data_IF_398564994695
#
_entry.id   IF_398564994695
#
_cell.length_a   1.000
_cell.length_b   1.000
_cell.length_c   1.000
_cell.angle_alpha   90.00
_cell.angle_beta   90.00
_cell.angle_gamma   90.00
#
_symmetry.space_group_name_H-M   'P 1'
#
loop_
_entity.id
_entity.type
_entity.pdbx_description
1 polymer ?
#
# COMPACT_ATOMS: atom_id res chain seq x y z
N UNK A 1 13.65 11.38 -8.15
CA UNK A 1 12.83 10.60 -6.83
C UNK A 1 13.57 9.39 -6.52
N UNK A 2 14.45 8.99 -5.57
CA UNK A 2 14.97 7.58 -5.42
C UNK A 2 13.88 6.84 -4.79
N UNK A 3 13.68 5.72 -5.94
CA UNK A 3 12.59 4.63 -5.71
C UNK A 3 12.99 4.00 -4.43
N UNK A 4 12.48 4.13 -2.86
CA UNK A 4 12.64 3.36 -1.93
C UNK A 4 11.75 2.13 -2.27
N UNK A 5 12.47 1.15 -2.69
CA UNK A 5 11.92 -0.28 -3.03
C UNK A 5 11.25 -0.95 -1.57
N UNK A 6 10.61 -0.80 -1.33
CA UNK A 6 10.23 -1.86 0.12
C UNK A 6 9.42 -2.95 -0.51
N UNK A 7 10.38 -3.78 -0.96
CA UNK A 7 9.82 -5.21 -1.30
C UNK A 7 10.06 -6.48 -0.26
N UNK A 8 9.12 -7.64 -0.35
CA UNK A 8 9.67 -8.50 0.59
C UNK A 8 10.76 -9.52 -0.42
N UNK A 9 11.92 -9.30 0.27
CA UNK A 9 13.19 -10.15 -0.29
C UNK A 9 12.77 -11.64 -0.04
N UNK A 10 12.56 -12.48 0.40
CA UNK A 10 12.08 -13.82 0.56
C UNK A 10 10.78 -14.50 0.98
N UNK A 11 10.36 -15.14 0.45
CA UNK A 11 8.97 -15.91 0.65
C UNK A 11 8.89 -17.56 0.14
N UNK A 12 8.33 -18.02 1.45
CA UNK A 12 8.32 -19.83 1.15
C UNK A 12 6.91 -19.65 1.86
N UNK A 13 6.25 -20.83 0.70
CA UNK A 13 4.65 -21.04 0.59
C UNK A 13 4.84 -22.54 0.56
N UNK A 14 4.43 -23.44 1.91
CA UNK A 14 4.58 -25.14 1.07
C UNK A 14 5.89 -25.62 1.63
N UNK A 15 6.97 -25.03 1.06
CA UNK A 15 8.17 -25.73 1.16
C UNK A 15 8.75 -25.06 0.11
N UNK A 16 8.05 -24.74 -0.55
CA UNK A 16 8.66 -23.76 -2.06
C UNK A 16 8.89 -22.34 -2.10
N UNK A 17 10.18 -22.26 -2.23
CA UNK A 17 10.60 -20.50 -2.74
C UNK A 17 9.87 -19.75 -3.97
N UNK A 18 9.24 -19.20 -3.41
CA UNK A 18 8.86 -18.37 -4.57
C UNK A 18 10.04 -17.20 -4.97
N UNK A 19 10.58 -17.20 -6.37
CA UNK A 19 11.07 -16.29 -7.12
C UNK A 19 11.27 -15.21 -7.04
N UNK A 20 12.20 -14.09 -6.60
CA UNK A 20 12.13 -13.07 -6.52
C UNK A 20 11.44 -11.99 -7.15
N UNK A 21 12.02 -12.03 -8.37
CA UNK A 21 10.97 -11.71 -9.59
C UNK A 21 9.75 -11.55 -9.58
N UNK A 22 9.04 -12.82 -8.60
CA UNK A 22 7.93 -11.90 -8.78
C UNK A 22 6.83 -11.22 -7.99
N UNK A 23 8.17 -11.35 -6.35
CA UNK A 23 7.86 -9.93 -5.48
C UNK A 23 8.26 -9.00 -5.78
N UNK A 24 9.26 -8.60 -6.84
CA UNK A 24 10.35 -7.50 -6.95
C UNK A 24 9.73 -6.97 -8.54
N UNK A 25 8.52 -6.07 -8.28
CA UNK A 25 7.95 -5.95 -9.75
C UNK A 25 9.48 -5.24 -10.64
N UNK A 26 10.18 -4.33 -10.09
CA UNK A 26 11.60 -4.13 -11.26
C UNK A 26 12.46 -4.69 -11.30
N UNK A 27 12.31 -6.06 -11.14
CA UNK A 27 13.17 -7.24 -11.57
C UNK A 27 12.47 -8.04 -12.54
N UNK A 28 11.27 -7.94 -13.25
CA UNK A 28 10.66 -7.92 -14.33
C UNK A 28 10.87 -7.56 -15.57
N UNK A 29 11.47 -8.22 -16.55
CA UNK A 29 12.20 -7.84 -17.41
C UNK A 29 11.49 -7.28 -18.80
N UNK A 30 9.73 -7.41 -18.75
CA UNK A 30 9.15 -6.61 -19.48
C UNK A 30 8.64 -4.89 -18.82
N UNK A 31 8.99 -4.67 -18.08
CA UNK A 31 8.49 -3.42 -17.28
C UNK A 31 9.51 -2.24 -17.10
N UNK A 32 10.37 -2.61 -17.12
CA UNK A 32 11.73 -1.48 -16.69
C UNK A 32 11.52 -0.52 -15.75
N UNK A 33 12.44 0.31 -15.30
CA UNK A 33 11.93 1.43 -14.76
C UNK A 33 11.21 2.46 -14.86
N UNK A 34 10.99 2.96 -16.24
CA UNK A 34 10.03 3.62 -16.86
C UNK A 34 8.87 3.11 -17.09
N UNK A 35 8.16 1.81 -17.31
CA UNK A 35 6.98 1.45 -16.47
C UNK A 35 6.83 1.31 -15.67
N UNK A 36 6.94 1.16 -14.59
CA UNK A 36 6.75 1.40 -13.17
C UNK A 36 6.31 2.57 -12.34
N UNK A 37 7.34 3.70 -13.20
CA UNK A 37 7.03 5.02 -13.11
C UNK A 37 5.39 5.45 -13.45
N UNK A 38 5.71 4.72 -15.05
CA UNK A 38 4.37 5.05 -15.66
C UNK A 38 3.13 4.28 -15.17
N UNK A 39 3.27 3.37 -14.82
CA UNK A 39 2.06 2.42 -14.00
C UNK A 39 1.98 3.00 -12.72
N UNK A 40 3.03 3.52 -11.62
CA UNK A 40 2.56 4.34 -10.10
C UNK A 40 2.23 5.78 -10.73
N UNK A 41 1.94 6.36 -12.15
CA UNK A 41 1.62 7.31 -11.93
C UNK A 41 0.06 6.95 -12.50
N UNK A 42 -0.56 6.55 -13.28
CA UNK A 42 -1.77 5.93 -13.61
C UNK A 42 -2.75 5.22 -12.28
N UNK A 43 -2.14 5.05 -11.68
CA UNK A 43 -2.64 4.19 -10.30
C UNK A 43 -2.67 5.54 -9.35
N UNK A 44 -1.86 6.54 -9.35
CA UNK A 44 -2.74 7.34 -8.70
C UNK A 44 -3.47 8.35 -8.81
N UNK A 45 -3.43 8.97 -10.16
CA UNK A 45 -4.34 9.47 -11.09
C UNK A 45 -5.67 9.00 -10.74
N UNK A 46 -5.86 7.61 -10.86
CA UNK A 46 -6.95 6.95 -10.77
C UNK A 46 -7.67 7.08 -9.18
N UNK A 47 -6.70 6.76 -8.42
CA UNK A 47 -7.41 6.86 -6.85
C UNK A 47 -7.77 8.37 -6.50
N UNK A 48 -6.69 9.01 -6.99
CA UNK A 48 -7.25 10.77 -7.12
C UNK A 48 -8.45 11.35 -7.64
N UNK A 49 -8.82 10.80 -8.61
CA UNK A 49 -9.97 10.52 -9.49
C UNK A 49 -11.37 10.28 -8.67
N UNK A 50 -11.03 9.36 -8.16
CA UNK A 50 -11.86 8.03 -7.73
C UNK A 50 -12.30 8.99 -5.99
N UNK A 51 -11.54 8.67 -5.16
CA UNK A 51 -11.30 9.40 -3.82
C UNK A 51 -12.34 10.67 -3.63
N UNK A 52 -11.97 11.45 -4.62
CA UNK A 52 -12.51 12.80 -4.53
C UNK A 52 -14.20 12.89 -4.36
N UNK A 53 -14.69 11.72 -4.89
CA UNK A 53 -16.22 11.22 -5.10
C UNK A 53 -16.95 11.32 -4.08
N UNK A 54 -15.66 10.57 -3.01
CA UNK A 54 -16.11 9.93 -1.47
C UNK A 54 -16.33 11.30 -0.26
N UNK A 55 -15.85 12.42 -0.80
CA UNK A 55 -15.85 13.71 0.16
C UNK A 55 -16.95 14.22 0.12
N UNK A 56 -18.15 13.54 1.06
CA UNK A 56 -19.23 13.51 1.14
C UNK A 56 -19.65 14.33 2.51
N UNK A 57 -20.80 15.16 2.85
CA UNK A 57 -21.36 15.26 4.27
C UNK A 57 -21.42 13.95 5.08
N UNK A 58 -20.81 13.91 6.24
CA UNK A 58 -21.20 12.23 6.71
C UNK A 58 -19.98 11.42 6.75
N UNK A 59 -18.97 11.69 5.57
CA UNK A 59 -17.38 10.88 6.02
C UNK A 59 -17.05 10.64 7.28
N UNK A 60 -16.73 9.35 7.66
CA UNK A 60 -15.92 9.88 8.85
C UNK A 60 -14.64 10.29 9.47
N UNK A 61 -14.51 11.23 10.09
CA UNK A 61 -13.04 12.30 10.13
C UNK A 61 -11.80 11.55 9.56
N UNK A 62 -11.60 10.35 10.16
CA UNK A 62 -10.77 9.49 9.85
C UNK A 62 -10.38 9.18 8.17
N UNK A 63 -11.81 8.77 7.44
CA UNK A 63 -11.75 8.51 6.58
C UNK A 63 -11.51 9.52 5.35
N UNK A 64 -12.01 11.14 6.05
CA UNK A 64 -11.52 11.89 5.17
C UNK A 64 -9.95 12.23 5.79
N UNK A 65 -9.33 12.31 6.20
CA UNK A 65 -7.59 12.56 6.67
C UNK A 65 -7.17 11.64 5.36
N UNK A 66 -7.43 10.15 5.19
CA UNK A 66 -6.82 9.55 4.67
C UNK A 66 -6.93 10.06 2.98
N UNK A 67 -8.30 10.15 2.92
CA UNK A 67 -8.73 10.71 1.36
C UNK A 67 -7.45 11.87 0.91
N UNK A 68 -7.52 13.58 2.07
CA UNK A 68 -6.94 14.36 2.01
C UNK A 68 -5.77 14.58 2.00
N UNK A 69 -4.78 13.05 2.56
CA UNK A 69 -3.43 12.67 2.40
C UNK A 69 -3.46 12.22 1.42
N UNK A 70 -3.90 11.28 0.48
CA UNK A 70 -3.95 10.42 -1.28
C UNK A 70 -3.90 12.35 -1.96
N UNK A 71 -4.66 12.67 -1.66
CA UNK A 71 -4.70 14.22 -2.64
C UNK A 71 -3.62 15.00 -2.44
N UNK A 72 -3.23 15.03 -1.88
CA UNK A 72 -1.82 16.43 -1.53
C UNK A 72 -0.36 15.28 -1.77
N UNK A 73 -0.76 13.97 -2.29
CA UNK A 73 0.61 13.35 -2.07
C UNK A 73 1.55 12.88 -0.68
N UNK A 74 1.01 12.61 0.51
CA UNK A 74 1.61 12.73 1.73
C UNK A 74 2.15 11.05 1.87
N UNK A 75 2.82 11.52 2.51
CA UNK A 75 4.21 10.34 3.00
C UNK A 75 3.44 8.70 3.38
N UNK A 76 4.31 7.70 3.50
CA UNK A 76 3.54 6.74 4.67
C UNK A 76 3.76 7.16 5.88
N UNK A 77 4.38 7.66 6.31
CA UNK A 77 4.65 8.12 7.78
C UNK A 77 3.52 8.70 7.93
N UNK A 78 3.21 9.49 7.17
CA UNK A 78 1.55 10.28 7.07
C UNK A 78 0.25 9.45 7.77
N UNK A 79 0.44 8.78 6.63
CA UNK A 79 -0.30 7.57 6.90
C UNK A 79 -0.57 6.51 8.32
N UNK A 80 0.84 6.34 8.39
CA UNK A 80 0.77 5.80 9.81
C UNK A 80 0.40 6.55 11.24
N UNK A 81 0.68 7.84 11.33
CA UNK A 81 -0.05 8.73 11.78
C UNK A 81 -1.65 8.63 11.74
N UNK A 82 -2.39 7.86 11.08
CA UNK A 82 -3.81 8.09 10.80
C UNK A 82 -4.26 7.01 11.35
N UNK A 83 -3.52 5.44 10.58
CA UNK A 83 -3.98 4.61 10.41
C UNK A 83 -2.81 3.17 10.98
N UNK A 84 -2.42 3.75 12.60
CA UNK A 84 -0.96 3.40 12.75
C UNK A 84 -1.29 1.23 12.62
N UNK A 85 0.07 0.93 11.70
CA UNK A 85 0.37 -0.35 11.79
C UNK A 85 0.52 -1.56 12.49
N UNK A 86 -0.18 -1.62 14.14
CA UNK A 86 0.02 -2.39 14.82
C UNK A 86 0.19 -3.79 14.37
N UNK A 87 1.56 -4.60 14.11
CA UNK A 87 1.38 -5.93 13.99
C UNK A 87 0.41 -7.19 14.92
N UNK A 88 0.07 -6.41 16.01
CA UNK A 88 -0.23 -7.03 16.95
C UNK A 88 -1.44 -8.17 16.76
N UNK A 89 -2.31 -7.83 15.74
CA UNK A 89 -3.44 -8.39 15.62
C UNK A 89 -3.60 -9.81 15.66
N UNK A 90 -2.50 -10.69 15.18
CA UNK A 90 -2.23 -12.17 14.26
C UNK A 90 -1.93 -12.69 15.76
N UNK A 91 -1.51 -12.44 16.83
CA UNK A 91 -1.70 -13.41 18.59
C UNK A 91 -2.79 -13.29 19.56
N UNK A 92 -3.90 -12.52 19.20
CA UNK A 92 -4.50 -12.00 20.40
C UNK A 92 -5.98 -12.40 20.50
N UNK A 93 -6.51 -13.20 19.54
CA UNK A 93 -7.92 -13.62 19.36
C UNK A 93 -8.27 -14.75 19.46
N UNK A 94 -6.81 -16.24 20.45
CA UNK A 94 -7.65 -17.39 20.66
C UNK A 94 -8.06 -17.32 21.98
N UNK A 95 -8.71 -16.29 22.40
CA UNK A 95 -9.29 -17.26 24.02
C UNK A 95 -10.55 -16.34 23.87
N UNK A 96 -11.25 -16.00 22.66
CA UNK A 96 -12.64 -16.18 22.57
C UNK A 96 -13.03 -17.40 22.03
N UNK A 97 -12.54 -18.38 22.41
CA UNK A 97 -13.46 -19.77 22.15
C UNK A 97 -13.25 -20.84 23.37
N UNK A 98 -14.29 -19.86 24.02
CA UNK A 98 -14.44 -20.94 25.11
C UNK A 98 -16.36 -20.29 25.95
#
# INVERSE_FOLDING_TARGET
MTTNLQAVHYLTIEGAKIPSRFLQVHKQTEVDTAGYDAGAEILYDFFRSELQKYLVPGLHPTGQRIIETCLRGGSVEEYLEIIPMDYQYTFSNSDDMH
#
